data_IF_638770093139
#
_entry.id   IF_638770093139
#
_cell.length_a   1.000
_cell.length_b   1.000
_cell.length_c   1.000
_cell.angle_alpha   90.00
_cell.angle_beta   90.00
_cell.angle_gamma   90.00
#
_symmetry.space_group_name_H-M   'P 1'
#
loop_
_entity.id
_entity.type
_entity.pdbx_description
1 polymer ?
#
# COMPACT_ATOMS: atom_id res chain seq x y z
N UNK A 1 -10.12 -5.80 9.73
CA UNK A 1 -8.86 -6.84 8.95
C UNK A 1 -9.16 -7.11 7.47
N UNK A 2 -10.74 -7.08 7.06
CA UNK A 2 -10.71 -7.42 5.41
C UNK A 2 -10.10 -5.79 5.07
N UNK A 3 -10.82 -5.23 5.57
CA UNK A 3 -10.52 -3.60 5.35
C UNK A 3 -8.99 -2.97 5.07
N UNK A 4 -7.95 -3.65 6.39
CA UNK A 4 -7.09 -3.16 6.46
C UNK A 4 -5.96 -3.88 5.23
N UNK A 5 -5.98 -5.02 4.86
CA UNK A 5 -5.96 -6.34 4.53
C UNK A 5 -5.78 -5.28 2.34
N UNK A 6 -6.95 -4.83 2.25
CA UNK A 6 -7.32 -4.26 0.81
C UNK A 6 -6.24 -2.72 0.79
N UNK A 7 -6.57 -2.20 1.91
CA UNK A 7 -5.69 -0.79 2.19
C UNK A 7 -4.17 -1.21 1.69
N UNK A 8 -3.71 -2.12 2.73
CA UNK A 8 -2.35 -2.74 2.79
C UNK A 8 -1.93 -3.35 1.19
N UNK A 9 -2.96 -3.63 0.36
CA UNK A 9 -2.94 -4.40 -0.88
C UNK A 9 -2.78 -3.17 -1.99
N UNK A 10 -2.82 -1.70 -1.77
CA UNK A 10 -2.50 -0.50 -2.71
C UNK A 10 -1.27 -0.38 -2.56
N UNK A 11 -0.21 -0.20 -3.95
CA UNK A 11 1.25 0.00 -3.90
C UNK A 11 1.47 1.31 -4.58
N UNK A 12 2.10 2.18 -3.18
CA UNK A 12 2.27 3.62 -3.92
C UNK A 12 3.27 3.96 -4.92
N UNK A 13 3.80 2.73 -5.07
CA UNK A 13 4.83 3.11 -5.61
C UNK A 13 4.45 3.08 -7.17
N UNK A 14 3.46 1.93 -7.65
CA UNK A 14 3.05 2.05 -8.72
C UNK A 14 2.28 3.24 -8.92
N UNK A 15 1.02 3.78 -8.19
CA UNK A 15 0.37 4.50 -8.50
C UNK A 15 1.24 6.11 -8.44
N UNK A 16 1.87 6.30 -8.07
CA UNK A 16 3.07 7.72 -8.01
C UNK A 16 3.40 7.37 -9.15
N UNK A 17 4.64 6.63 -9.38
CA UNK A 17 5.61 6.28 -10.71
C UNK A 17 4.24 6.54 -12.11
N UNK A 18 2.97 6.08 -11.69
CA UNK A 18 2.37 6.28 -13.41
C UNK A 18 1.20 7.31 -13.27
N UNK A 19 1.10 8.01 -12.31
CA UNK A 19 0.60 9.57 -12.11
C UNK A 19 1.51 10.42 -12.75
N UNK A 20 2.61 10.40 -12.03
CA UNK A 20 3.66 11.44 -12.43
C UNK A 20 4.69 11.35 -13.97
N UNK A 21 4.76 10.10 -14.23
CA UNK A 21 5.39 9.71 -15.61
C UNK A 21 5.40 8.78 -16.29
N UNK A 22 3.63 8.52 -16.47
CA UNK A 22 3.14 7.47 -17.45
C UNK A 22 3.97 6.07 -16.93
N UNK A 23 4.82 6.20 -16.01
CA UNK A 23 5.92 4.58 -16.40
C UNK A 23 5.50 3.82 -15.09
N UNK A 24 5.31 2.07 -15.14
CA UNK A 24 4.85 1.48 -14.32
C UNK A 24 6.55 1.20 -13.50
N UNK A 25 6.88 1.31 -12.23
CA UNK A 25 8.56 1.31 -11.93
C UNK A 25 8.41 0.18 -11.01
N UNK A 26 7.72 -0.90 -12.02
CA UNK A 26 8.18 -2.69 -12.05
C UNK A 26 9.04 -2.78 -13.71
N UNK A 27 9.07 -2.17 -14.36
CA UNK A 27 9.80 -1.99 -15.72
C UNK A 27 10.90 -1.26 -15.86
N UNK A 28 11.37 -0.40 -14.63
CA UNK A 28 12.79 0.12 -15.03
C UNK A 28 13.22 0.40 -13.53
N UNK A 29 14.65 0.45 -13.44
CA UNK A 29 15.90 0.49 -12.52
C UNK A 29 15.92 -0.86 -11.71
N UNK A 30 15.74 -0.95 -10.57
CA UNK A 30 15.95 -2.71 -10.20
C UNK A 30 14.48 -3.21 -10.37
N UNK A 31 13.38 -2.88 -10.86
CA UNK A 31 12.35 -3.54 -11.15
C UNK A 31 11.93 -4.06 -9.91
N UNK A 32 11.98 -2.89 -8.92
CA UNK A 32 11.25 -3.23 -7.14
C UNK A 32 10.19 -1.90 -7.31
N UNK A 33 9.04 -2.41 -6.68
CA UNK A 33 8.01 -1.31 -6.64
C UNK A 33 8.33 -1.22 -5.41
N UNK A 34 9.21 -0.08 -4.69
CA UNK A 34 9.11 0.46 -3.56
C UNK A 34 9.92 1.74 -3.45
N UNK A 35 9.95 2.61 -2.26
CA UNK A 35 10.48 3.59 -2.66
C UNK A 35 11.64 4.79 -2.39
N UNK A 36 12.57 3.04 -2.51
CA UNK A 36 14.21 3.31 -2.85
C UNK A 36 14.44 3.47 -4.27
N UNK A 37 13.45 2.51 -4.97
CA UNK A 37 13.26 2.72 -6.98
C UNK A 37 12.87 3.59 -7.11
N UNK A 38 11.60 4.13 -6.61
CA UNK A 38 11.18 5.33 -7.09
C UNK A 38 12.17 6.83 -6.38
N UNK A 39 12.54 6.81 -5.81
CA UNK A 39 13.60 8.14 -5.44
C UNK A 39 14.60 7.83 -6.37
N UNK A 40 15.63 6.89 -6.91
CA UNK A 40 16.41 6.61 -8.13
C UNK A 40 15.97 7.57 -9.03
N UNK A 41 14.56 6.69 -9.84
CA UNK A 41 13.93 6.75 -10.81
C UNK A 41 12.69 8.00 -11.34
N UNK A 42 12.34 7.64 -10.16
CA UNK A 42 11.25 8.95 -10.29
C UNK A 42 11.36 10.60 -9.51
N UNK A 43 12.09 10.66 -8.42
CA UNK A 43 12.63 11.56 -7.84
C UNK A 43 12.51 11.08 -5.82
N UNK A 44 13.50 12.00 -5.13
CA UNK A 44 12.69 11.94 -3.92
C UNK A 44 12.06 12.42 -3.31
N UNK A 45 11.59 13.63 -4.11
CA UNK A 45 10.10 14.16 -3.24
C UNK A 45 9.00 13.09 -3.65
N UNK A 46 9.19 12.27 -4.53
CA UNK A 46 8.00 11.28 -4.75
C UNK A 46 8.21 10.15 -4.26
N UNK A 47 9.29 9.66 -3.78
CA UNK A 47 9.83 8.76 -2.96
C UNK A 47 9.61 9.04 -1.45
N UNK A 48 9.25 10.05 -0.74
CA UNK A 48 8.78 10.56 0.29
C UNK A 48 7.25 10.37 0.20
N UNK A 49 6.49 10.88 -0.24
CA UNK A 49 5.48 10.62 -0.54
C UNK A 49 4.66 8.80 -0.90
N UNK A 50 5.65 8.45 -1.82
CA UNK A 50 5.65 7.12 -1.38
C UNK A 50 5.45 6.22 -0.13
N UNK A 51 6.53 6.69 0.38
CA UNK A 51 7.20 6.52 1.75
C UNK A 51 5.92 6.63 2.80
N UNK A 52 5.61 8.21 2.95
CA UNK A 52 4.11 8.28 3.76
C UNK A 52 3.04 7.48 3.16
N UNK A 53 2.51 7.52 2.03
CA UNK A 53 1.41 6.72 1.70
C UNK A 53 1.54 4.81 2.07
N UNK A 54 2.58 4.91 2.47
CA UNK A 54 2.91 3.17 2.52
C UNK A 54 2.57 2.91 3.73
N UNK A 55 3.45 3.76 4.94
CA UNK A 55 3.02 4.20 6.16
C UNK A 55 1.32 4.51 6.71
N UNK A 56 0.97 5.68 5.86
CA UNK A 56 -0.79 5.92 6.38
C UNK A 56 -1.58 4.81 5.84
N UNK A 57 -1.35 4.01 4.59
CA UNK A 57 -2.32 3.05 4.38
C UNK A 57 -2.13 1.72 5.69
N UNK A 58 -0.79 2.00 6.16
CA UNK A 58 -0.81 0.32 7.09
C UNK A 58 -1.14 0.96 8.42
N UNK A 59 -0.87 2.35 8.91
CA UNK A 59 -1.34 3.16 10.26
C UNK A 59 -3.26 3.36 10.19
N UNK A 60 -3.39 3.55 9.35
CA UNK A 60 -4.92 4.17 9.15
C UNK A 60 -6.12 3.06 9.48
N UNK A 61 -6.03 2.38 9.30
CA UNK A 61 -6.91 0.86 9.19
C UNK A 61 -6.72 0.49 10.75
N UNK A 62 -5.37 0.55 10.83
CA UNK A 62 -5.02 0.12 13.04
C UNK A 62 -5.87 1.28 13.63
N UNK A 63 -5.76 2.80 13.18
CA UNK A 63 -6.34 3.62 14.08
C UNK A 63 -7.58 3.58 14.18
N UNK A 64 -8.44 3.33 12.75
CA UNK A 64 -10.05 3.49 12.52
C UNK A 64 -10.40 2.14 13.40
N UNK A 65 -9.46 0.96 13.59
CA UNK A 65 -10.23 -0.05 14.32
C UNK A 65 -9.81 0.26 15.20
N UNK A 66 -8.97 0.98 16.23
CA UNK A 66 -8.82 0.82 17.46
C UNK A 66 -10.24 2.12 18.03
N UNK A 67 -10.59 3.11 16.97
CA UNK A 67 -11.33 4.36 17.82
C UNK A 67 -12.80 3.65 17.68
N UNK A 68 -13.15 2.92 16.17
CA UNK A 68 -14.40 2.43 16.15
C UNK A 68 -14.98 0.82 17.04
N UNK A 69 -14.15 0.40 16.99
CA UNK A 69 -14.72 -0.63 17.48
C UNK A 69 -13.70 -1.85 18.93
N UNK A 70 -12.94 -0.77 19.09
CA UNK A 70 -12.28 -0.77 20.50
C UNK A 70 -11.99 0.56 21.34
N UNK A 71 -13.13 1.11 21.60
CA UNK A 71 -12.65 2.11 22.35
C UNK A 71 -12.27 2.72 23.30
N UNK A 72 -12.76 1.38 24.42
CA UNK A 72 -12.17 0.85 25.36
C UNK A 72 -11.38 0.53 25.32
N UNK A 73 -10.35 0.70 26.52
CA UNK A 73 -8.96 0.10 26.60
C UNK A 73 -8.46 -1.12 27.90
N UNK A 74 -9.44 -1.94 26.84
CA UNK A 74 -9.34 -3.56 27.49
C UNK A 74 -8.34 -4.05 26.68
N UNK A 75 -7.37 -5.47 28.06
CA UNK A 75 -6.16 -5.97 27.78
C UNK A 75 -6.41 -6.73 26.49
N UNK A 76 -8.27 -7.06 26.49
CA UNK A 76 -8.85 -8.12 25.86
C UNK A 76 -8.68 -8.00 23.99
N UNK A 77 -8.29 -6.62 23.50
CA UNK A 77 -8.56 -5.77 22.24
C UNK A 77 -7.29 -5.69 21.86
N UNK A 78 -6.42 -6.12 22.16
CA UNK A 78 -5.32 -5.71 21.65
C UNK A 78 -4.68 -7.16 20.57
N UNK A 79 -5.46 -8.31 20.62
CA UNK A 79 -5.68 -9.45 19.74
C UNK A 79 -6.35 -9.17 18.46
N UNK A 80 -7.04 -8.74 18.03
CA UNK A 80 -8.18 -8.31 17.15
C UNK A 80 -6.94 -6.94 16.34
N UNK A 81 -6.59 -6.04 17.17
CA UNK A 81 -6.01 -5.23 16.70
C UNK A 81 -4.46 -5.39 15.99
N UNK A 82 -3.96 -6.23 16.72
CA UNK A 82 -2.62 -7.09 15.98
C UNK A 82 -2.81 -7.69 15.01
N UNK A 83 -3.76 -8.62 14.57
CA UNK A 83 -4.52 -9.09 13.61
C UNK A 83 -4.53 -8.27 12.55
N UNK A 84 -5.49 -7.12 12.66
CA UNK A 84 -6.02 -5.76 12.00
C UNK A 84 -4.31 -5.54 11.55
N UNK A 85 -2.99 -5.13 12.09
CA UNK A 85 -1.78 -4.66 11.63
C UNK A 85 -1.35 -5.85 10.91
N UNK A 86 -1.61 -7.21 10.87
CA UNK A 86 -0.45 -8.19 10.71
C UNK A 86 -1.23 -8.07 8.86
N UNK A 87 -2.61 -8.23 9.03
CA UNK A 87 -3.43 -7.85 7.76
C UNK A 87 -3.03 -7.07 6.95
N UNK A 88 -2.82 -6.01 7.44
CA UNK A 88 -2.18 -4.65 6.61
C UNK A 88 -0.90 -4.95 6.05
N UNK A 89 -0.30 -5.43 6.57
CA UNK A 89 1.54 -6.37 6.28
C UNK A 89 1.27 -7.04 4.91
N UNK A 90 0.48 -8.04 5.43
CA UNK A 90 -0.09 -9.24 4.42
C UNK A 90 -0.49 -8.77 3.00
N UNK A 91 -0.89 -7.72 3.33
CA UNK A 91 -2.07 -7.16 2.32
C UNK A 91 -0.87 -6.35 1.43
N UNK A 92 0.13 -5.65 2.26
CA UNK A 92 1.28 -4.94 1.55
C UNK A 92 2.43 -5.84 0.76
N UNK A 93 2.48 -7.39 1.02
CA UNK A 93 3.40 -7.90 0.91
C UNK A 93 2.81 -8.94 -0.73
N UNK A 94 1.55 -9.01 0.01
CA UNK A 94 0.80 -9.72 -1.26
C UNK A 94 -0.39 -8.75 -1.69
N UNK A 95 -0.25 -7.98 -2.68
CA UNK A 95 -0.99 -6.84 -3.13
C UNK A 95 -1.87 -7.87 -3.86
N UNK A 96 -3.52 -7.85 -3.45
CA UNK A 96 -4.18 -8.56 -4.41
C UNK A 96 -4.40 -7.98 -5.80
N UNK A 97 -4.04 -6.86 -6.09
CA UNK A 97 -4.62 -5.86 -7.19
C UNK A 97 -3.30 -5.93 -8.15
N UNK A 98 -1.68 -6.17 -7.12
CA UNK A 98 -0.66 -6.42 -8.13
C UNK A 98 -0.52 -7.34 -8.34
N UNK A 99 -0.97 -8.62 -7.91
CA UNK A 99 -0.75 -10.32 -7.51
C UNK A 99 -0.28 -11.10 -8.94
N UNK A 100 -0.04 -10.61 -9.88
CA UNK A 100 0.67 -11.62 -10.54
C UNK A 100 1.64 -10.79 -12.08
N UNK A 101 2.53 -10.82 -12.61
CA UNK A 101 3.12 -10.83 -13.80
C UNK A 101 2.40 -11.25 -14.85
N UNK A 102 1.13 -10.01 -15.24
CA UNK A 102 0.75 -9.92 -16.63
C UNK A 102 -0.26 -8.39 -16.85
N UNK A 103 0.62 -8.00 -17.92
CA UNK A 103 -0.25 -6.55 -18.60
C UNK A 103 -1.76 -6.88 -18.79
N UNK A 104 -2.62 -6.77 -17.84
CA UNK A 104 -4.21 -6.81 -18.39
C UNK A 104 -5.23 -6.17 -18.21
N UNK A 105 -5.41 -6.31 -16.55
CA UNK A 105 -6.45 -5.59 -15.86
C UNK A 105 -6.65 -4.37 -15.63
N UNK A 106 -5.60 -3.52 -15.55
CA UNK A 106 -5.75 -2.34 -14.84
C UNK A 106 -5.52 -1.18 -16.08
N UNK A 107 -5.17 -1.98 -17.44
CA UNK A 107 -5.57 -0.99 -18.83
C UNK A 107 -7.35 -0.47 -18.62
N UNK A 108 -8.29 -0.85 -17.87
CA UNK A 108 -9.25 -1.13 -18.19
C UNK A 108 -10.14 0.00 -17.55
N UNK A 109 -9.69 0.92 -16.10
CA UNK A 109 -9.77 1.99 -15.29
C UNK A 109 -9.42 3.11 -15.40
N UNK A 110 -8.15 3.31 -16.84
CA UNK A 110 -7.32 4.62 -16.39
C UNK A 110 -7.48 5.38 -17.81
N UNK A 111 -7.67 4.16 -18.96
CA UNK A 111 -7.52 4.83 -20.40
C UNK A 111 -9.11 5.46 -20.72
N UNK A 112 -10.01 6.74 -19.93
CA UNK A 112 -10.56 7.55 -20.58
C UNK A 112 -10.17 9.11 -20.53
#
# INVERSE_FOLDING_TARGET
MILAYLAGSINFAILISRWVKGIDIRTIGNKNPGTSNVGRMVGKGWAALVFTGDLAKGLIPLILARILFFPEDHYADYFPLFLTGMMAIAGHCWPLVYHRRSYSLIRLYFYH
#
